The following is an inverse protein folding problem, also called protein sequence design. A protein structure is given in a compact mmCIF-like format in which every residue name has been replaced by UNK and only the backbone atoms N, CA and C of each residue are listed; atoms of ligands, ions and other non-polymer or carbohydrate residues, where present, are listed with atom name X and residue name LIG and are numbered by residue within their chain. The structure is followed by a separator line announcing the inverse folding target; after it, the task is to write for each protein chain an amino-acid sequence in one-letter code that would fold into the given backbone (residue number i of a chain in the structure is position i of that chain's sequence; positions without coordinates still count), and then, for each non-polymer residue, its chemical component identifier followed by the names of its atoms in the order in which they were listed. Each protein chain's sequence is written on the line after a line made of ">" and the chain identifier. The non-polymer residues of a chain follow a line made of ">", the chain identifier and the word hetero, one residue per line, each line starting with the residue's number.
data_IF_861572491170
#
_entry.id   IF_861572491170
#
_cell.length_a   1.000
_cell.length_b   1.000
_cell.length_c   1.000
_cell.angle_alpha   90.00
_cell.angle_beta   90.00
_cell.angle_gamma   90.00
#
_symmetry.space_group_name_H-M   'P 1'
#
loop_
_entity.id
_entity.type
_entity.pdbx_description
1 polymer ?
#
# COMPACT_ATOMS: atom_id res chain seq x y z
N UNK A 1 7.05 2.57 -11.72
CA UNK A 1 5.43 3.07 -12.17
C UNK A 1 5.22 4.32 -11.64
N UNK A 2 4.43 5.49 -12.85
CA UNK A 2 4.28 6.72 -11.96
C UNK A 2 3.31 6.33 -11.05
N UNK A 3 2.69 7.60 -10.21
CA UNK A 3 1.29 7.49 -9.45
C UNK A 3 0.33 7.00 -9.94
N UNK A 4 -0.03 7.42 -11.33
CA UNK A 4 -1.08 7.20 -12.15
C UNK A 4 -1.31 5.50 -11.96
N UNK A 5 -0.07 4.63 -12.35
CA UNK A 5 -0.31 3.29 -13.01
C UNK A 5 -0.44 2.60 -11.78
N UNK A 6 0.24 2.78 -10.27
CA UNK A 6 0.16 2.49 -9.58
C UNK A 6 -1.48 2.59 -8.75
N UNK A 7 -2.12 3.96 -8.79
CA UNK A 7 -3.63 3.91 -9.15
C UNK A 7 -4.73 2.92 -9.77
N UNK A 8 -4.35 3.03 -10.75
CA UNK A 8 -4.25 2.27 -11.94
C UNK A 8 -4.34 0.35 -11.19
N UNK A 9 -3.64 0.15 -10.75
CA UNK A 9 -3.02 -1.36 -10.49
C UNK A 9 -3.96 -1.65 -8.79
N UNK A 10 -4.05 -0.44 -7.88
CA UNK A 10 -4.61 -0.97 -6.55
C UNK A 10 -6.25 -1.23 -6.70
N UNK A 11 -6.88 -0.43 -7.67
CA UNK A 11 -8.25 -0.06 -8.21
C UNK A 11 -8.73 -1.52 -8.99
N UNK A 12 -8.18 -2.17 -9.80
CA UNK A 12 -7.91 -3.70 -10.56
C UNK A 12 -7.63 -4.61 -10.01
N UNK A 13 -6.77 -4.52 -8.89
CA UNK A 13 -6.58 -5.46 -8.11
C UNK A 13 -7.55 -6.33 -7.37
N UNK A 14 -7.70 -7.83 -7.70
CA UNK A 14 -8.66 -8.59 -7.03
C UNK A 14 -8.42 -8.95 -4.87
N UNK A 15 -8.16 -7.84 -4.49
CA UNK A 15 -8.10 -7.65 -2.75
C UNK A 15 -8.24 -8.99 -2.14
N UNK A 16 -7.60 -9.94 -1.69
CA UNK A 16 -8.25 -10.66 -0.53
C UNK A 16 -8.17 -10.07 0.89
N UNK A 17 -8.59 -10.27 1.58
CA UNK A 17 -8.76 -9.81 3.09
C UNK A 17 -7.34 -9.77 3.49
N UNK A 18 -6.98 -11.01 3.97
CA UNK A 18 -5.24 -10.94 4.23
C UNK A 18 -4.34 -10.10 3.72
N UNK A 19 -4.29 -9.29 2.48
CA UNK A 19 -3.66 -8.38 1.81
C UNK A 19 -4.30 -7.06 1.94
N UNK A 20 -5.73 -6.49 2.04
CA UNK A 20 -6.19 -5.63 2.57
C UNK A 20 -5.94 -5.07 4.33
N UNK A 21 -5.56 -6.06 5.02
CA UNK A 21 -4.73 -6.33 6.48
C UNK A 21 -4.09 -5.74 6.35
N UNK A 22 -2.54 -6.27 5.39
CA UNK A 22 -1.58 -5.64 5.73
C UNK A 22 -1.41 -4.55 5.29
N UNK A 23 -1.77 -4.35 4.05
CA UNK A 23 -1.73 -2.73 3.69
C UNK A 23 -2.31 -1.96 4.42
N UNK A 24 -3.38 -2.33 5.47
CA UNK A 24 -3.43 -0.94 6.84
C UNK A 24 -2.81 -1.27 8.14
N UNK A 25 -2.10 -2.37 8.03
CA UNK A 25 -0.98 -2.58 9.04
C UNK A 25 0.30 -1.58 8.34
N UNK A 26 0.34 -1.51 7.26
CA UNK A 26 1.71 -0.93 6.61
C UNK A 26 1.54 0.52 6.41
N UNK A 27 -0.38 1.04 6.45
CA UNK A 27 -0.54 2.21 6.22
C UNK A 27 -0.08 2.79 7.98
N UNK A 28 -0.47 1.66 8.90
CA UNK A 28 -1.00 2.65 10.46
C UNK A 28 0.42 2.70 10.79
N UNK A 29 1.70 1.56 10.35
CA UNK A 29 2.85 1.21 11.29
C UNK A 29 3.55 2.97 10.53
N UNK A 30 3.32 3.23 9.12
CA UNK A 30 3.96 4.37 8.46
C UNK A 30 3.49 5.62 8.74
N UNK A 31 2.43 5.72 9.23
CA UNK A 31 1.85 6.98 10.47
C UNK A 31 2.14 7.00 11.49
N UNK A 32 2.64 6.04 12.07
CA UNK A 32 3.31 6.43 13.41
C UNK A 32 4.42 6.56 13.01
N UNK A 33 5.44 5.97 12.67
CA UNK A 33 6.30 6.75 12.10
C UNK A 33 6.47 8.18 11.29
N UNK A 34 5.67 8.53 10.76
CA UNK A 34 5.55 10.11 10.24
C UNK A 34 4.91 10.66 10.52
N UNK A 35 3.48 11.01 9.65
CA UNK A 35 2.42 11.36 9.99
C UNK A 35 1.34 11.03 9.15
N UNK A 36 -0.49 10.89 9.71
CA UNK A 36 -1.04 10.10 8.78
C UNK A 36 -1.04 10.56 7.59
N UNK A 37 -0.71 12.52 7.21
CA UNK A 37 -1.34 12.36 5.15
C UNK A 37 0.25 11.67 4.94
N UNK A 38 1.77 11.35 5.30
CA UNK A 38 2.53 10.59 4.46
C UNK A 38 2.38 9.60 4.85
N UNK A 39 2.22 8.85 6.01
CA UNK A 39 2.08 7.62 6.64
C UNK A 39 1.04 6.44 5.34
N UNK A 40 -0.05 7.18 4.95
CA UNK A 40 -0.93 6.82 4.54
C UNK A 40 -0.23 6.11 2.44
N UNK A 41 0.14 7.25 1.58
CA UNK A 41 0.91 6.96 1.20
C UNK A 41 2.41 6.38 1.05
N UNK A 42 3.07 6.68 1.88
CA UNK A 42 4.33 5.26 2.72
C UNK A 42 3.82 4.14 2.94
N UNK A 43 3.20 3.91 3.26
CA UNK A 43 2.27 2.70 3.98
C UNK A 43 2.01 1.82 2.49
N UNK A 44 1.09 2.61 2.07
CA UNK A 44 0.73 1.78 0.19
C UNK A 44 1.86 1.81 -0.50
N UNK A 45 2.90 2.36 -0.79
CA UNK A 45 4.33 1.80 -1.03
C UNK A 45 4.98 1.03 -0.40
N UNK A 46 5.13 0.72 0.41
CA UNK A 46 6.39 -0.10 1.70
C UNK A 46 4.98 -1.62 1.68
N UNK A 47 4.12 -1.25 1.08
CA UNK A 47 3.46 -2.83 0.91
C UNK A 47 3.47 -3.26 0.11
N UNK A 48 3.08 -2.50 -1.06
CA UNK A 48 3.79 -3.07 -2.70
C UNK A 48 4.88 -3.41 -3.09
N UNK A 49 6.37 -2.87 -2.48
CA UNK A 49 7.22 -3.32 -2.74
C UNK A 49 7.58 -4.29 -1.78
N UNK A 50 7.06 -4.80 -0.78
CA UNK A 50 7.56 -5.34 0.28
C UNK A 50 6.95 -6.54 0.82
N UNK A 51 5.31 -6.48 0.51
CA UNK A 51 4.59 -7.70 0.59
C UNK A 51 3.16 -7.94 -0.84
N UNK A 52 3.35 -7.60 -1.73
CA UNK A 52 2.70 -7.46 -3.03
C UNK A 52 3.79 -8.71 -3.87
N UNK A 53 3.04 -10.08 -3.94
CA UNK A 53 3.68 -10.51 -4.92
C UNK A 53 3.75 -10.28 -6.54
N UNK A 54 2.17 -10.19 -6.41
CA UNK A 54 2.18 -9.41 -8.07
C UNK A 54 2.03 -8.18 -8.61
N UNK A 55 3.16 -7.27 -7.64
CA UNK A 55 3.48 -5.67 -7.96
C UNK A 55 5.17 -6.06 -8.58
N UNK A 56 4.93 -6.19 -9.77
CA UNK A 56 6.14 -5.90 -10.62
C UNK A 56 6.40 -4.83 -11.51
#
# INVERSE_FOLDING_TARGET
>A
MSIKEIWNYLLNKKWDSNELLRLTLYVIIASILTTPLLGIPIGVIAYLYLSDDEFE
#
